data_IF_166918751026
#
_entry.id   IF_166918751026
#
_cell.length_a   1.000
_cell.length_b   1.000
_cell.length_c   1.000
_cell.angle_alpha   90.00
_cell.angle_beta   90.00
_cell.angle_gamma   90.00
#
_symmetry.space_group_name_H-M   'P 1'
#
loop_
_entity.id
_entity.type
_entity.pdbx_description
1 polymer ?
#
# COMPACT_ATOMS: atom_id res chain seq x y z
N UNK A 1 -9.80 -4.86 42.38
CA UNK A 1 -10.13 -4.29 41.16
C UNK A 1 -9.05 -3.90 40.25
N UNK A 2 -7.76 -4.51 40.27
CA UNK A 2 -6.70 -4.48 39.61
C UNK A 2 -7.10 -5.41 38.04
N UNK A 3 -7.39 -6.08 37.84
CA UNK A 3 -7.76 -7.08 36.77
C UNK A 3 -8.55 -6.63 35.63
N UNK A 4 -9.39 -5.81 35.62
CA UNK A 4 -10.38 -5.04 34.98
C UNK A 4 -9.97 -4.33 33.70
N UNK A 5 -8.78 -3.67 34.53
CA UNK A 5 -8.27 -2.16 33.06
C UNK A 5 -7.14 -2.99 32.09
N UNK A 6 -6.42 -4.35 32.90
CA UNK A 6 -5.62 -5.60 32.22
C UNK A 6 -6.40 -6.09 30.76
N UNK A 7 -7.62 -6.94 31.09
CA UNK A 7 -8.88 -7.18 30.54
C UNK A 7 -9.46 -6.35 29.18
N UNK A 8 -9.49 -5.15 29.45
CA UNK A 8 -9.99 -4.71 28.80
C UNK A 8 -8.86 -3.69 27.80
N UNK A 9 -8.06 -3.79 28.37
CA UNK A 9 -6.73 -3.35 27.28
C UNK A 9 -6.41 -4.47 26.25
N UNK A 10 -7.07 -5.97 27.05
CA UNK A 10 -6.22 -7.31 25.94
C UNK A 10 -7.20 -7.19 25.09
N UNK A 11 -8.53 -6.91 25.83
CA UNK A 11 -10.00 -7.55 24.81
C UNK A 11 -9.84 -5.84 23.49
N UNK A 12 -9.32 -5.33 23.99
CA UNK A 12 -9.37 -3.57 23.04
C UNK A 12 -8.21 -4.26 22.00
N UNK A 13 -6.85 -4.76 22.38
CA UNK A 13 -5.93 -5.57 21.65
C UNK A 13 -6.18 -6.19 20.62
N UNK A 14 -6.96 -7.49 21.04
CA UNK A 14 -7.66 -8.44 20.11
C UNK A 14 -8.51 -8.03 19.45
N UNK A 15 -9.49 -6.69 19.67
CA UNK A 15 -10.63 -6.53 18.71
C UNK A 15 -9.76 -5.53 17.28
N UNK A 16 -8.74 -4.64 17.56
CA UNK A 16 -7.74 -3.58 16.63
C UNK A 16 -7.13 -4.97 15.35
N UNK A 17 -6.65 -5.98 16.47
CA UNK A 17 -5.57 -6.98 15.21
C UNK A 17 -7.19 -7.79 14.53
N UNK A 18 -8.23 -8.32 14.69
CA UNK A 18 -9.49 -8.55 14.25
C UNK A 18 -9.92 -7.79 13.02
N UNK A 19 -9.73 -6.37 13.02
CA UNK A 19 -10.06 -5.70 12.00
C UNK A 19 -9.48 -5.22 11.15
N UNK A 20 -8.11 -6.09 11.06
CA UNK A 20 -6.96 -5.91 10.03
C UNK A 20 -6.39 -6.88 9.16
N UNK A 21 -7.77 -8.32 9.58
CA UNK A 21 -7.67 -9.44 8.67
C UNK A 21 -8.92 -9.65 7.72
N UNK A 22 -9.90 -9.00 6.85
CA UNK A 22 -10.35 -9.70 5.84
C UNK A 22 -10.83 -8.55 4.40
N UNK A 23 -9.53 -7.83 4.31
CA UNK A 23 -10.08 -7.31 2.58
C UNK A 23 -10.31 -8.76 1.85
N UNK A 24 -11.68 -8.70 1.87
CA UNK A 24 -12.01 -9.95 0.80
C UNK A 24 -10.90 -9.92 -0.76
N UNK A 25 -11.10 -11.27 -0.94
CA UNK A 25 -9.52 -11.11 -1.94
C UNK A 25 -10.03 -10.33 -3.37
N UNK A 26 -9.02 -9.56 -3.51
CA UNK A 26 -9.26 -8.09 -4.72
C UNK A 26 -9.07 -9.35 -6.23
N UNK A 27 -10.53 -8.78 -6.93
CA UNK A 27 -10.87 -9.63 -7.87
C UNK A 27 -9.06 -10.00 -8.81
N UNK A 28 -8.78 -11.01 -9.58
CA UNK A 28 -7.66 -11.33 -10.36
C UNK A 28 -7.40 -10.58 -11.47
N UNK A 29 -6.67 -9.95 -11.96
CA UNK A 29 -6.19 -9.17 -12.67
C UNK A 29 -6.63 -9.35 -14.30
N UNK A 30 -7.25 -9.18 -15.09
CA UNK A 30 -7.93 -9.41 -16.42
C UNK A 30 -6.88 -8.23 -17.66
N UNK A 31 -6.84 -9.39 -18.63
CA UNK A 31 -5.78 -8.84 -19.58
C UNK A 31 -6.59 -7.50 -20.12
N UNK A 32 -5.99 -5.93 -19.98
CA UNK A 32 -6.75 -5.12 -20.55
C UNK A 32 -7.52 -4.01 -19.37
N UNK A 33 -7.52 -4.68 -18.04
CA UNK A 33 -7.98 -4.02 -17.43
C UNK A 33 -7.14 -3.34 -16.22
N UNK A 34 -7.41 -1.78 -16.29
CA UNK A 34 -6.52 -0.63 -15.26
C UNK A 34 -6.82 -1.00 -13.98
N UNK A 35 -5.27 -1.64 -13.26
CA UNK A 35 -5.26 -1.67 -12.34
C UNK A 35 -4.89 -0.34 -11.21
N UNK A 36 -4.92 -0.06 -10.56
CA UNK A 36 -4.91 0.93 -9.24
C UNK A 36 -3.96 0.88 -8.02
N UNK A 37 -3.12 1.43 -7.77
CA UNK A 37 -2.51 1.46 -6.66
C UNK A 37 -2.31 2.83 -5.93
N UNK A 38 -3.14 3.18 -4.52
CA UNK A 38 -2.35 4.41 -4.01
C UNK A 38 -2.30 3.76 -2.42
N UNK A 39 -0.74 3.68 -2.18
CA UNK A 39 -0.27 3.80 -0.81
C UNK A 39 0.30 5.16 -0.32
N UNK A 40 0.16 5.02 0.96
CA UNK A 40 0.24 6.31 1.56
C UNK A 40 1.16 5.49 3.01
N UNK A 41 2.16 6.61 2.74
CA UNK A 41 2.83 6.15 4.74
C UNK A 41 3.07 7.30 5.26
N UNK A 42 3.76 7.79 6.13
CA UNK A 42 3.58 8.61 7.37
C UNK A 42 4.20 8.65 8.38
N UNK A 43 5.21 8.91 9.10
CA UNK A 43 4.95 8.86 10.41
C UNK A 43 6.02 9.97 11.39
N UNK A 44 5.67 10.81 12.36
CA UNK A 44 5.87 11.98 12.89
C UNK A 44 5.72 11.89 14.52
N UNK A 45 6.79 12.35 15.00
CA UNK A 45 6.92 12.96 16.07
C UNK A 45 6.07 14.01 16.84
N UNK A 46 5.49 14.98 16.04
CA UNK A 46 4.81 16.06 16.38
C UNK A 46 4.31 16.94 14.94
N UNK A 47 3.64 17.93 14.99
CA UNK A 47 2.78 18.40 13.97
C UNK A 47 4.38 19.43 13.24
N UNK A 48 5.54 19.85 14.06
CA UNK A 48 6.50 20.48 13.74
C UNK A 48 7.44 19.62 13.16
N UNK A 49 7.41 18.23 13.36
CA UNK A 49 8.47 17.05 13.13
C UNK A 49 7.54 15.79 12.64
N UNK A 50 7.93 15.52 11.14
CA UNK A 50 6.52 14.77 10.15
C UNK A 50 7.50 14.35 9.09
N UNK A 51 7.56 12.97 8.97
CA UNK A 51 7.51 12.36 7.46
C UNK A 51 6.10 12.09 6.56
N UNK A 52 5.60 12.45 5.44
CA UNK A 52 4.35 11.26 4.67
C UNK A 52 4.96 11.45 3.31
N UNK A 53 4.37 10.28 2.42
CA UNK A 53 4.58 10.62 1.50
C UNK A 53 3.23 9.47 0.70
N UNK A 54 3.23 9.51 -0.39
CA UNK A 54 2.47 8.55 -1.09
C UNK A 54 2.86 8.05 -2.69
N UNK A 55 2.53 6.91 -2.88
CA UNK A 55 2.59 6.47 -4.27
C UNK A 55 1.30 6.12 -4.58
N UNK A 56 1.19 6.46 -5.90
CA UNK A 56 0.10 6.52 -6.99
C UNK A 56 0.55 5.67 -8.10
N UNK A 57 -0.18 4.59 -8.57
CA UNK A 57 0.20 3.79 -9.55
C UNK A 57 -0.14 3.19 -10.54
N UNK A 58 -0.81 3.45 -11.83
CA UNK A 58 -1.40 2.28 -12.62
C UNK A 58 -0.84 1.51 -13.96
N UNK A 59 -0.96 0.30 -13.43
CA UNK A 59 -0.56 -0.78 -14.27
C UNK A 59 -2.27 -1.37 -15.49
N UNK A 60 -1.72 -2.36 -15.84
CA UNK A 60 -2.80 -3.24 -16.98
C UNK A 60 -2.18 -4.80 -16.73
N UNK A 61 -2.79 -5.93 -16.80
CA UNK A 61 -2.25 -7.42 -18.20
C UNK A 61 -2.10 -6.75 -18.82
N UNK A 62 -0.69 -6.60 -19.64
CA UNK A 62 -1.06 -6.93 -20.99
C UNK A 62 -1.13 -8.60 -21.44
N UNK A 63 -0.54 -9.74 -20.86
CA UNK A 63 -0.81 -11.15 -21.11
C UNK A 63 -1.11 -11.86 -20.70
N UNK A 64 -1.62 -12.81 -20.55
CA UNK A 64 -1.84 -13.84 -19.85
C UNK A 64 -1.86 -14.98 -20.87
N UNK A 65 -0.90 -16.34 -19.97
CA UNK A 65 -1.07 -17.47 -20.77
C UNK A 65 -2.52 -18.21 -20.99
N UNK A 66 -2.33 -19.15 -21.75
CA UNK A 66 -4.10 -19.92 -21.91
C UNK A 66 -4.19 -20.88 -21.21
N UNK A 67 -3.45 -21.34 -19.93
CA UNK A 67 -3.13 -22.53 -19.36
C UNK A 67 -3.08 -21.40 -17.70
N UNK A 68 -3.60 -20.08 -17.55
CA UNK A 68 -3.50 -18.99 -16.40
C UNK A 68 -1.87 -19.11 -15.57
N UNK A 69 -0.69 -20.02 -16.12
CA UNK A 69 0.62 -20.38 -15.02
C UNK A 69 1.80 -19.10 -15.13
N UNK A 70 1.45 -18.17 -16.06
CA UNK A 70 2.06 -16.95 -16.57
C UNK A 70 1.56 -15.81 -16.79
N UNK A 71 1.56 -14.57 -16.39
CA UNK A 71 1.39 -13.34 -17.15
C UNK A 71 2.43 -12.06 -16.26
N UNK A 72 1.92 -11.67 -17.77
CA UNK A 72 3.01 -9.93 -17.81
C UNK A 72 1.86 -8.69 -17.52
N UNK A 73 2.33 -7.98 -16.85
CA UNK A 73 1.86 -6.86 -16.04
C UNK A 73 2.89 -5.26 -17.04
N UNK A 74 2.14 -4.33 -17.23
CA UNK A 74 3.34 -2.86 -17.47
C UNK A 74 2.44 -1.93 -16.35
N UNK A 75 2.99 -1.10 -15.93
CA UNK A 75 2.27 -0.12 -15.34
C UNK A 75 3.47 1.20 -15.01
N UNK A 76 2.67 2.18 -14.65
CA UNK A 76 3.65 3.37 -14.65
C UNK A 76 3.30 3.86 -13.12
N UNK A 77 4.22 4.38 -12.43
CA UNK A 77 4.09 4.89 -11.16
C UNK A 77 4.82 6.62 -10.55
N UNK A 78 4.35 7.05 -9.66
CA UNK A 78 4.33 8.57 -9.46
C UNK A 78 4.14 8.63 -7.98
N UNK A 79 5.60 9.08 -7.65
CA UNK A 79 5.57 9.16 -5.58
C UNK A 79 5.93 10.48 -5.23
N UNK A 80 5.45 11.08 -4.19
CA UNK A 80 6.14 12.59 -3.77
C UNK A 80 6.14 12.48 -2.20
N UNK A 81 7.25 12.73 -1.45
CA UNK A 81 7.06 13.19 -0.30
C UNK A 81 7.35 14.33 0.54
N UNK A 82 6.67 14.56 1.64
CA UNK A 82 6.79 15.67 2.21
C UNK A 82 7.08 15.60 3.47
N UNK A 83 8.00 16.25 4.52
CA UNK A 83 8.56 16.55 5.79
C UNK A 83 8.70 17.71 6.12
N UNK A 84 8.42 17.92 7.18
CA UNK A 84 8.35 19.00 8.52
C UNK A 84 9.19 18.67 9.24
N UNK A 85 10.35 19.47 9.46
CA UNK A 85 11.44 19.41 10.51
C UNK A 85 12.26 20.79 11.04
N UNK A 86 11.67 21.25 12.71
CA UNK A 86 12.04 21.95 13.36
C UNK A 86 10.87 23.39 13.01
N UNK A 87 9.75 22.47 12.18
CA UNK A 87 8.71 23.73 11.57
C UNK A 87 8.70 23.99 10.34
N UNK A 88 9.78 23.98 9.66
CA UNK A 88 10.39 24.15 8.32
C UNK A 88 9.60 22.87 7.13
N UNK A 89 9.28 23.24 5.99
CA UNK A 89 8.27 22.33 5.52
C UNK A 89 9.14 21.58 4.46
N UNK A 90 9.81 20.58 3.85
CA UNK A 90 10.27 20.20 3.08
C UNK A 90 9.52 19.18 1.78
N UNK A 91 9.73 19.85 0.76
CA UNK A 91 8.97 18.68 -0.01
C UNK A 91 9.89 17.55 -1.26
N UNK A 92 9.76 16.22 -1.49
CA UNK A 92 10.85 15.94 -1.62
C UNK A 92 10.94 15.91 -3.39
N UNK A 93 11.42 15.75 -3.93
CA UNK A 93 11.21 15.93 -5.97
C UNK A 93 10.03 14.81 -6.18
N UNK A 94 9.11 14.74 -7.06
CA UNK A 94 8.16 14.11 -8.00
C UNK A 94 9.31 12.78 -8.48
N UNK A 95 9.05 11.26 -7.73
CA UNK A 95 10.06 10.16 -8.16
C UNK A 95 8.34 9.40 -9.64
N UNK A 96 8.89 9.16 -10.76
CA UNK A 96 8.37 8.59 -11.56
C UNK A 96 8.93 7.15 -11.84
N UNK A 97 8.08 6.26 -12.24
CA UNK A 97 8.63 4.77 -12.66
C UNK A 97 7.70 4.22 -13.75
N UNK A 98 8.31 3.49 -14.50
CA UNK A 98 7.93 2.72 -16.33
C UNK A 98 8.40 1.02 -15.26
N UNK A 99 7.63 0.48 -15.17
CA UNK A 99 7.70 -0.88 -14.96
C UNK A 99 7.16 -1.99 -15.77
N UNK A 100 7.59 -3.42 -16.06
CA UNK A 100 7.09 -4.70 -16.19
C UNK A 100 7.04 -5.38 -15.38
N UNK A 101 6.01 -6.27 -14.87
CA UNK A 101 5.95 -7.67 -13.75
C UNK A 101 5.43 -8.81 -14.77
N UNK A 102 6.69 -9.73 -14.73
CA UNK A 102 6.60 -11.13 -14.96
C UNK A 102 5.98 -11.70 -14.07
N UNK A 103 4.87 -12.92 -13.85
CA UNK A 103 4.60 -13.36 -12.96
C UNK A 103 4.64 -14.91 -13.38
N UNK A 104 5.23 -16.04 -13.13
CA UNK A 104 5.29 -17.72 -13.60
C UNK A 104 5.36 -18.25 -11.99
N UNK A 105 3.94 -19.24 -12.31
CA UNK A 105 3.72 -20.25 -11.32
C UNK A 105 2.42 -20.52 -11.39
N UNK A 106 2.12 -22.16 -10.97
CA UNK A 106 0.62 -22.49 -11.24
C UNK A 106 -0.01 -21.76 -9.94
N UNK A 107 -1.32 -21.36 -9.97
CA UNK A 107 -1.69 -20.71 -9.35
C UNK A 107 -2.58 -22.16 -8.63
#
# INVERSE_FOLDING_TARGET
MKYLGVASCLVLCIAVVSVQSADPPKPEPKVGEPQFSLQGAGGGKDLRNFAAGFNAGVGTRVWESKKKDASLDLGVSYGQGFARQNGHTFKSEPTYGLGGTFRWGRK
#
